data_IF_922638369400
#
_entry.id   IF_922638369400
#
_cell.length_a   1.000
_cell.length_b   1.000
_cell.length_c   1.000
_cell.angle_alpha   90.00
_cell.angle_beta   90.00
_cell.angle_gamma   90.00
#
_symmetry.space_group_name_H-M   'P 1'
#
loop_
_entity.id
_entity.type
_entity.pdbx_description
1 polymer ?
#
# COMPACT_ATOMS: atom_id res chain seq x y z
N UNK A 1 16.38 -14.71 -1.15
CA UNK A 1 15.13 -14.18 -1.28
C UNK A 1 14.79 -14.20 -2.07
N UNK A 2 13.39 -14.69 -2.92
CA UNK A 2 13.22 -14.48 -4.53
C UNK A 2 12.43 -13.33 -4.80
N UNK A 3 12.58 -12.96 -5.63
CA UNK A 3 11.98 -11.66 -6.00
C UNK A 3 10.44 -11.80 -5.87
N UNK A 4 10.04 -12.92 -6.76
CA UNK A 4 8.79 -13.31 -6.96
C UNK A 4 7.90 -13.93 -5.84
N UNK A 5 8.61 -13.98 -4.58
CA UNK A 5 7.52 -13.73 -3.27
C UNK A 5 7.31 -12.99 -2.99
N UNK A 6 7.88 -12.05 -2.49
CA UNK A 6 7.98 -10.70 -2.45
C UNK A 6 6.83 -9.89 -3.45
N UNK A 7 6.84 -10.31 -4.48
CA UNK A 7 5.99 -9.45 -5.54
C UNK A 7 4.71 -10.39 -4.96
N UNK A 8 4.50 -11.53 -4.73
CA UNK A 8 3.16 -11.91 -4.39
C UNK A 8 2.94 -11.08 -3.33
N UNK A 9 3.55 -11.31 -2.50
CA UNK A 9 3.58 -10.83 -0.68
C UNK A 9 2.94 -9.24 -1.20
N UNK A 10 3.37 -8.83 -1.74
CA UNK A 10 3.10 -7.14 -1.55
C UNK A 10 1.93 -7.49 -2.80
N UNK A 11 1.23 -8.21 -3.53
CA UNK A 11 0.24 -7.73 -4.03
C UNK A 11 -1.15 -8.83 -4.07
N UNK A 12 -0.96 -9.41 -2.46
CA UNK A 12 -1.68 -9.83 -1.62
C UNK A 12 -2.22 -8.61 -0.52
N UNK A 13 -0.74 -7.83 -0.27
CA UNK A 13 -1.44 -7.07 0.63
C UNK A 13 -2.02 -5.77 -0.02
N UNK A 14 -1.72 -5.04 -1.09
CA UNK A 14 -2.86 -4.29 -2.14
C UNK A 14 -4.33 -5.14 -2.42
N UNK A 15 -4.40 -6.39 -2.35
CA UNK A 15 -5.56 -7.13 -2.79
C UNK A 15 -6.56 -6.70 -1.62
N UNK A 16 -5.63 -7.35 -0.19
CA UNK A 16 -6.50 -7.00 1.09
C UNK A 16 -6.79 -5.47 1.43
N UNK A 17 -6.18 -4.49 0.83
CA UNK A 17 -6.61 -3.58 1.33
C UNK A 17 -7.60 -2.94 0.48
N UNK A 18 -8.13 -4.07 -0.66
CA UNK A 18 -9.19 -3.94 -1.42
C UNK A 18 -10.13 -3.89 -0.57
N UNK A 19 -10.27 -5.46 0.11
CA UNK A 19 -11.55 -5.93 0.85
C UNK A 19 -11.27 -5.33 1.95
N UNK A 20 -10.35 -4.37 3.05
CA UNK A 20 -10.61 -3.68 3.77
C UNK A 20 -11.75 -2.28 3.45
N UNK A 21 -11.56 -2.17 2.02
CA UNK A 21 -12.36 -0.95 1.74
C UNK A 21 -13.23 -0.88 1.68
N UNK A 22 -13.62 -2.50 0.70
CA UNK A 22 -15.00 -2.59 0.72
C UNK A 22 -16.01 -2.91 1.74
N UNK A 23 -15.29 -3.56 3.14
CA UNK A 23 -15.81 -3.63 4.23
C UNK A 23 -16.47 -2.37 4.89
N UNK A 24 -15.52 -1.45 4.55
CA UNK A 24 -15.53 0.26 4.98
C UNK A 24 -16.73 0.90 3.65
N UNK A 25 -17.06 0.13 2.90
CA UNK A 25 -17.83 0.86 1.99
C UNK A 25 -19.02 1.48 2.13
N UNK A 26 -20.08 1.14 3.05
CA UNK A 26 -21.20 1.73 3.70
C UNK A 26 -20.73 2.96 4.26
N UNK A 27 -20.18 3.53 4.44
CA UNK A 27 -19.63 4.48 5.31
C UNK A 27 -19.84 5.90 4.10
N UNK A 28 -19.18 5.46 2.90
CA UNK A 28 -18.76 6.21 1.88
C UNK A 28 -20.51 6.36 1.11
N UNK A 29 -20.24 7.74 0.73
CA UNK A 29 -20.98 8.65 0.15
C UNK A 29 -21.56 8.21 -1.48
N UNK A 30 -20.49 7.86 -2.17
CA UNK A 30 -20.75 7.39 -3.62
C UNK A 30 -20.88 6.05 -4.03
N UNK A 31 -22.05 5.49 -4.20
CA UNK A 31 -21.99 3.93 -5.23
C UNK A 31 -20.71 4.04 -5.98
N UNK A 32 -19.80 2.78 -6.37
CA UNK A 32 -18.96 2.61 -7.23
C UNK A 32 -19.73 1.75 -8.37
N UNK A 33 -19.59 2.24 -9.70
CA UNK A 33 -20.11 1.02 -10.66
C UNK A 33 -19.01 0.03 -10.94
N UNK A 34 -19.05 -1.04 -11.29
CA UNK A 34 -18.32 -2.24 -11.34
C UNK A 34 -16.91 -1.29 -12.33
N UNK A 35 -17.42 -0.61 -13.31
CA UNK A 35 -15.80 -0.19 -14.09
C UNK A 35 -14.96 0.41 -12.77
N UNK A 36 -15.59 0.90 -12.59
CA UNK A 36 -14.52 1.78 -11.20
C UNK A 36 -13.67 0.79 -9.81
N UNK A 37 -14.82 -0.05 -9.40
CA UNK A 37 -14.17 -1.26 -8.81
C UNK A 37 -13.05 -1.68 -8.97
N UNK A 38 -13.38 -2.73 -10.79
CA UNK A 38 -11.97 -3.12 -11.69
C UNK A 38 -10.92 -2.02 -11.20
N UNK A 39 -11.33 -0.78 -11.86
CA UNK A 39 -10.06 -0.26 -12.22
C UNK A 39 -9.31 0.35 -10.38
N UNK A 40 -10.13 0.14 -9.19
CA UNK A 40 -9.23 0.11 -7.75
C UNK A 40 -8.60 -1.26 -7.49
N UNK A 41 -9.38 -2.02 -8.14
CA UNK A 41 -9.28 -3.31 -7.73
C UNK A 41 -7.04 -3.74 -8.36
N UNK A 42 -7.23 -3.04 -9.80
CA UNK A 42 -6.59 -3.48 -10.64
C UNK A 42 -5.28 -2.19 -10.14
N UNK A 43 -5.35 -1.08 -9.36
CA UNK A 43 -4.23 -0.31 -9.16
C UNK A 43 -3.78 -0.35 -7.61
N UNK A 44 -5.00 -1.45 -7.04
CA UNK A 44 -4.53 -1.74 -5.45
C UNK A 44 -3.59 -2.67 -6.35
N UNK A 45 -3.23 -3.64 -7.35
CA UNK A 45 -2.75 -4.92 -7.53
C UNK A 45 -1.10 -4.35 -7.82
N UNK A 46 -1.53 -3.60 -8.78
CA UNK A 46 -0.15 -2.86 -9.32
C UNK A 46 0.26 -2.11 -8.73
N UNK A 47 -0.05 -1.49 -7.43
CA UNK A 47 0.58 -0.96 -6.33
C UNK A 47 1.13 -1.82 -5.26
N UNK A 48 0.52 -2.96 -5.27
CA UNK A 48 1.20 -3.78 -4.33
C UNK A 48 2.40 -4.91 -4.37
N UNK A 49 2.17 -4.73 -5.91
CA UNK A 49 3.05 -5.44 -7.01
C UNK A 49 4.87 -4.59 -6.43
N UNK A 50 4.24 -3.36 -7.08
CA UNK A 50 5.52 -2.48 -6.87
C UNK A 50 6.09 -1.97 -5.72
N UNK A 51 5.59 -2.43 -4.82
CA UNK A 51 6.08 -1.77 -3.38
C UNK A 51 6.55 -3.31 -2.63
N UNK A 52 6.58 -4.69 -3.67
CA UNK A 52 6.52 -5.62 -3.20
C UNK A 52 8.26 -5.85 -3.48
N UNK A 53 8.12 -5.31 -4.91
CA UNK A 53 9.45 -4.93 -6.18
C UNK A 53 10.43 -3.92 -5.30
N UNK A 54 9.93 -2.72 -4.43
CA UNK A 54 10.39 -2.01 -3.43
C UNK A 54 11.27 -2.22 -2.34
N UNK A 55 10.08 -3.42 -1.90
CA UNK A 55 10.79 -4.18 -0.57
C UNK A 55 11.80 -4.67 -0.63
N UNK A 56 12.00 -5.70 -1.80
CA UNK A 56 13.23 -6.72 -1.91
C UNK A 56 14.76 -5.49 -2.50
N UNK A 57 14.25 -4.41 -3.40
CA UNK A 57 15.22 -3.77 -4.01
C UNK A 57 15.73 -2.79 -2.38
N UNK A 58 15.09 -2.73 -1.41
CA UNK A 58 15.63 -2.18 -0.01
C UNK A 58 15.97 -3.34 0.89
N UNK A 59 16.51 -3.99 -0.12
CA UNK A 59 16.84 -5.43 0.61
C UNK A 59 16.44 -5.65 1.84
N UNK A 60 14.71 -5.24 1.66
CA UNK A 60 14.22 -5.82 3.38
C UNK A 60 14.38 -4.69 4.67
N UNK A 61 14.64 -3.42 4.25
CA UNK A 61 15.39 -2.45 5.22
C UNK A 61 16.57 -3.55 5.92
N UNK A 62 17.29 -3.83 5.26
CA UNK A 62 18.84 -4.00 6.11
C UNK A 62 19.68 -3.84 7.14
N UNK A 63 19.31 -2.40 7.24
CA UNK A 63 19.65 -1.88 8.41
C UNK A 63 18.70 -1.90 9.64
N UNK A 64 17.43 -2.58 9.59
CA UNK A 64 16.57 -3.02 10.82
C UNK A 64 16.47 -4.16 10.85
N UNK A 65 17.90 -5.10 10.40
CA UNK A 65 17.70 -6.56 10.84
C UNK A 65 17.23 -7.08 12.16
N UNK A 66 17.67 -6.33 13.05
CA UNK A 66 17.32 -6.64 14.76
C UNK A 66 15.68 -6.08 14.96
N UNK A 67 15.10 -5.79 13.96
CA UNK A 67 13.51 -5.24 14.93
C UNK A 67 12.59 -7.03 13.87
N UNK A 68 11.52 -6.59 14.74
CA UNK A 68 10.01 -8.01 14.64
C UNK A 68 9.56 -7.93 12.85
N UNK A 69 9.67 -8.42 12.09
CA UNK A 69 9.11 -8.52 10.67
C UNK A 69 7.86 -7.20 10.66
N UNK A 70 6.87 -7.45 11.39
CA UNK A 70 5.30 -6.43 11.86
C UNK A 70 6.74 -5.15 11.81
N UNK A 71 7.07 -4.62 12.53
CA UNK A 71 7.89 -3.48 12.47
C UNK A 71 8.67 -2.82 11.29
N UNK A 72 9.40 -3.77 10.81
CA UNK A 72 9.96 -3.91 8.93
C UNK A 72 8.89 -3.47 8.31
N UNK A 73 7.70 -4.46 8.20
CA UNK A 73 6.63 -4.01 7.52
C UNK A 73 5.81 -2.48 7.37
N UNK A 74 5.75 -2.08 9.05
CA UNK A 74 5.14 -1.08 9.46
C UNK A 74 6.25 0.55 8.79
N UNK A 75 7.87 -0.17 9.29
CA UNK A 75 8.42 1.24 8.90
C UNK A 75 8.20 1.79 7.11
N UNK A 76 9.01 0.51 6.65
CA UNK A 76 8.82 0.32 4.71
C UNK A 76 7.27 0.75 4.69
N UNK A 77 6.23 0.62 4.90
CA UNK A 77 5.29 1.24 4.53
C UNK A 77 5.13 2.75 4.97
N UNK A 78 4.95 2.98 5.77
CA UNK A 78 4.90 4.75 6.39
C UNK A 78 6.23 5.47 5.57
N UNK A 79 7.40 4.67 5.09
CA UNK A 79 8.57 5.21 4.34
C UNK A 79 7.98 5.36 3.00
N UNK A 80 7.55 4.01 2.64
CA UNK A 80 6.58 4.32 0.99
C UNK A 80 5.86 5.27 0.90
N UNK A 81 4.50 5.12 1.39
CA UNK A 81 3.88 6.16 2.03
C UNK A 81 4.34 7.89 2.08
N UNK A 82 4.97 8.44 2.63
CA UNK A 82 5.76 9.25 3.26
C UNK A 82 6.29 10.14 1.49
N UNK A 83 6.89 9.02 1.01
CA UNK A 83 8.07 9.50 -0.20
C UNK A 83 7.45 9.18 -1.06
N UNK A 84 6.80 8.37 -1.93
CA UNK A 84 5.80 8.39 -2.64
C UNK A 84 4.53 8.87 -2.71
N UNK A 85 3.47 8.80 -2.01
CA UNK A 85 2.64 8.61 -2.03
C UNK A 85 1.87 10.77 -1.81
N UNK A 86 2.37 10.96 -0.35
CA UNK A 86 2.72 12.06 0.22
C UNK A 86 2.77 13.52 -1.05
N UNK A 87 3.56 13.04 -1.08
CA UNK A 87 4.12 14.31 -2.77
C UNK A 87 3.10 14.54 -3.45
N UNK A 88 2.39 13.73 -3.83
CA UNK A 88 1.42 13.99 -5.30
C UNK A 88 0.31 13.98 -4.71
N UNK A 89 -0.21 13.64 -3.53
CA UNK A 89 -1.51 14.27 -2.60
C UNK A 89 -1.39 15.39 -2.33
N UNK A 90 -0.24 15.64 -1.85
CA UNK A 90 0.03 17.42 -1.32
C UNK A 90 -0.12 18.33 -2.72
N UNK A 91 0.86 17.47 -4.00
CA UNK A 91 0.59 18.80 -5.35
C UNK A 91 -0.82 18.83 -5.60
N UNK A 92 -1.30 17.78 -5.43
CA UNK A 92 -2.89 17.86 -5.89
C UNK A 92 -3.52 18.46 -5.17
N UNK A 93 -3.38 18.60 -4.24
CA UNK A 93 -4.25 19.65 -3.52
C UNK A 93 -3.92 20.57 -3.52
N UNK A 94 -2.37 21.24 -3.95
CA UNK A 94 -2.21 22.79 -4.12
C UNK A 94 -2.33 22.96 -5.66
N UNK A 95 -2.65 22.12 -6.46
CA UNK A 95 -3.20 22.53 -7.40
C UNK A 95 -4.74 22.41 -7.54
N UNK A 96 -5.30 22.46 -6.52
CA UNK A 96 -7.21 22.45 -6.15
C UNK A 96 -7.67 21.24 -6.72
N UNK A 97 -7.19 20.03 -7.10
CA UNK A 97 -7.34 18.75 -7.85
C UNK A 97 -9.11 18.27 -7.09
N UNK A 98 -9.01 18.59 -6.02
CA UNK A 98 -9.78 17.86 -5.10
C UNK A 98 -9.39 18.61 -3.92
N UNK A 99 -11.26 18.48 -2.80
CA UNK A 99 -10.95 18.82 -1.57
C UNK A 99 -10.17 18.35 -0.24
N UNK A 100 -10.54 18.92 0.84
CA UNK A 100 -9.63 18.49 1.86
C UNK A 100 -10.42 16.97 2.28
N UNK A 101 -11.38 17.15 2.61
CA UNK A 101 -11.87 15.44 2.60
C UNK A 101 -11.42 14.66 1.44
N UNK A 102 -11.41 14.93 0.46
CA UNK A 102 -11.09 13.75 -0.82
C UNK A 102 -9.27 13.49 -0.21
N UNK A 103 -8.61 14.88 -0.22
CA UNK A 103 -7.22 14.51 0.28
C UNK A 103 -7.04 13.67 1.45
N UNK A 104 -7.83 13.23 2.67
CA UNK A 104 -7.36 12.55 3.71
C UNK A 104 -8.11 11.35 3.42
N UNK A 105 -9.38 11.08 2.84
CA UNK A 105 -9.71 9.99 2.57
C UNK A 105 -8.59 9.24 1.41
N UNK A 106 -8.06 9.88 0.52
CA UNK A 106 -6.74 9.45 -0.59
C UNK A 106 -5.67 8.91 0.44
N UNK A 107 -5.49 10.23 1.10
CA UNK A 107 -4.19 9.70 1.70
C UNK A 107 -4.30 8.50 3.04
N UNK A 108 -5.51 8.22 3.64
CA UNK A 108 -6.05 7.55 4.43
C UNK A 108 -5.88 5.95 3.51
N UNK A 109 -6.58 5.77 2.12
CA UNK A 109 -6.46 4.43 1.69
C UNK A 109 -4.58 4.09 1.47
N UNK A 110 -3.94 5.23 0.37
CA UNK A 110 -2.73 4.91 -0.12
C UNK A 110 -1.91 4.41 1.78
N UNK A 111 -2.20 5.23 2.17
CA UNK A 111 -1.25 4.73 3.71
C UNK A 111 -1.70 3.11 3.78
N UNK A 112 -3.20 2.81 3.79
CA UNK A 112 -3.37 1.77 4.46
C UNK A 112 -2.97 0.19 3.47
N UNK A 113 -2.79 0.96 1.53
CA UNK A 113 -2.43 0.05 0.74
C UNK A 113 -0.56 -0.44 1.47
N UNK A 114 -0.20 1.28 1.42
CA UNK A 114 1.55 0.87 1.77
C UNK A 114 2.18 -0.22 3.21
N UNK A 115 1.07 0.57 4.20
CA UNK A 115 1.17 -0.44 4.93
C UNK A 115 0.95 -2.13 5.38
N UNK A 116 0.07 -2.38 4.61
CA UNK A 116 -0.90 -3.59 4.39
C UNK A 116 0.29 -5.00 3.58
N UNK A 117 1.18 -3.48 2.11
CA UNK A 117 1.62 -4.17 1.99
C UNK A 117 3.47 -4.57 2.22
N UNK A 118 3.19 -3.50 2.95
CA UNK A 118 4.30 -3.94 4.19
C UNK A 118 4.55 -4.70 4.84
N UNK A 119 3.79 -4.92 5.59
CA UNK A 119 3.70 -5.97 6.50
C UNK A 119 3.07 -7.44 5.80
N UNK A 120 2.85 -7.67 4.62
CA UNK A 120 2.89 -8.87 3.65
C UNK A 120 4.24 -9.34 3.52
N UNK A 121 4.66 -8.13 3.13
CA UNK A 121 5.98 -8.47 2.01
C UNK A 121 7.08 -8.29 3.80
N UNK A 122 7.36 -8.28 5.05
CA UNK A 122 8.02 -8.22 6.12
C UNK A 122 7.74 -9.43 6.96
N UNK A 123 6.49 -9.99 6.56
CA UNK A 123 6.17 -11.53 6.96
C UNK A 123 6.66 -12.10 5.80
N UNK A 124 6.51 -11.78 4.67
CA UNK A 124 7.42 -13.01 3.63
C UNK A 124 8.41 -13.02 3.67
N UNK A 125 9.34 -11.92 4.33
CA UNK A 125 10.98 -11.76 4.54
C UNK A 125 10.93 -12.74 5.42
N UNK A 126 10.58 -12.87 6.42
CA UNK A 126 11.01 -13.40 7.96
C UNK A 126 10.64 -15.18 7.59
N UNK A 127 9.26 -15.28 6.69
CA UNK A 127 8.83 -16.81 6.57
C UNK A 127 9.80 -17.42 5.28
N UNK A 128 10.31 -17.15 4.30
CA UNK A 128 10.99 -17.26 3.24
C UNK A 128 12.09 -18.16 3.70
N UNK A 129 12.34 -19.29 2.60
CA UNK A 129 13.63 -19.90 3.07
C UNK A 129 14.99 -19.50 2.77
#
# INVERSE_FOLDING_TARGET
LELSYLVAAGTAGGLATVVVQQALWPFRATPANSTVQLAHVALHTIMGAGLGLLFWLSWGLVALVNISWWMRGIVFGLSAWSALALPGLLLGRVDARYSWAAFFGLAFELLSTCVLAGLACGWAWEKAP
#
